data_IF_121174972048
#
_entry.id   IF_121174972048
#
_cell.length_a   1.000
_cell.length_b   1.000
_cell.length_c   1.000
_cell.angle_alpha   90.00
_cell.angle_beta   90.00
_cell.angle_gamma   90.00
#
_symmetry.space_group_name_H-M   'P 1'
#
loop_
_entity.id
_entity.type
_entity.pdbx_description
1 polymer ?
#
# COMPACT_ATOMS: atom_id res chain seq x y z
N UNK A 1 -14.10 20.65 43.92
CA UNK A 1 -13.53 19.65 43.52
C UNK A 1 -13.78 19.07 42.31
N UNK A 2 -15.14 19.14 41.24
CA UNK A 2 -15.15 19.05 40.36
C UNK A 2 -14.47 20.11 39.47
N UNK A 3 -14.88 21.38 39.47
CA UNK A 3 -14.11 22.32 38.69
C UNK A 3 -12.97 22.41 38.65
N UNK A 4 -11.95 21.56 39.73
CA UNK A 4 -10.51 21.89 39.61
C UNK A 4 -10.26 20.87 38.46
N UNK A 5 -11.02 19.55 38.66
CA UNK A 5 -10.69 18.52 37.30
C UNK A 5 -10.96 18.88 36.18
N UNK A 6 -11.71 20.09 36.04
CA UNK A 6 -12.21 19.82 35.02
C UNK A 6 -11.47 21.20 34.19
N UNK A 7 -11.04 21.83 34.92
CA UNK A 7 -10.11 22.27 34.67
C UNK A 7 -8.66 22.14 34.25
N UNK A 8 -8.35 21.11 34.88
CA UNK A 8 -7.26 20.28 34.43
C UNK A 8 -7.11 19.55 33.45
N UNK A 9 -8.42 18.92 33.12
CA UNK A 9 -8.66 18.50 31.56
C UNK A 9 -8.56 19.14 30.09
N UNK A 10 -9.09 20.77 30.91
CA UNK A 10 -8.94 21.40 29.49
C UNK A 10 -7.43 21.54 28.49
N UNK A 11 -6.48 21.28 29.09
CA UNK A 11 -4.79 20.83 28.87
C UNK A 11 -4.62 20.14 27.96
N UNK A 12 -4.86 18.92 28.48
CA UNK A 12 -4.38 17.66 27.38
C UNK A 12 -5.35 17.62 26.39
N UNK A 13 -6.63 17.94 26.65
CA UNK A 13 -7.48 18.04 25.50
C UNK A 13 -7.37 19.12 24.22
N UNK A 14 -6.82 20.59 24.67
CA UNK A 14 -6.12 21.65 23.52
C UNK A 14 -4.67 20.91 22.89
N UNK A 15 -4.40 20.69 23.78
CA UNK A 15 -2.74 19.79 23.53
C UNK A 15 -2.95 19.00 22.17
N UNK A 16 -3.79 17.73 22.51
CA UNK A 16 -4.42 16.80 21.74
C UNK A 16 -4.98 17.44 20.10
N UNK A 17 -5.81 18.24 20.23
CA UNK A 17 -6.34 19.19 18.98
C UNK A 17 -5.04 19.56 18.10
N UNK A 18 -4.34 20.55 19.18
CA UNK A 18 -3.02 21.35 18.44
C UNK A 18 -2.30 20.05 18.20
N UNK A 19 -2.01 18.86 18.63
CA UNK A 19 -0.96 17.99 18.18
C UNK A 19 -1.93 17.23 16.96
N UNK A 20 -2.70 16.89 16.89
CA UNK A 20 -3.31 16.19 16.03
C UNK A 20 -4.09 17.17 14.80
N UNK A 21 -4.18 18.18 14.83
CA UNK A 21 -4.65 19.14 13.33
C UNK A 21 -2.89 19.67 12.81
N UNK A 22 -1.63 19.42 13.73
CA UNK A 22 -0.77 19.98 13.25
C UNK A 22 -0.03 18.77 13.03
N UNK A 23 -0.11 17.18 12.99
CA UNK A 23 0.19 16.45 12.46
C UNK A 23 -0.36 16.32 11.02
N UNK A 24 -1.87 16.52 11.01
CA UNK A 24 -2.24 16.23 9.75
C UNK A 24 -2.15 17.19 8.31
N UNK A 25 -1.97 18.49 8.91
CA UNK A 25 -1.00 19.28 7.69
C UNK A 25 0.12 19.35 7.69
N UNK A 26 1.09 18.31 8.65
CA UNK A 26 2.75 18.02 8.31
C UNK A 26 2.44 16.91 7.62
N UNK A 27 1.62 16.19 7.68
CA UNK A 27 1.54 15.08 6.62
C UNK A 27 0.93 15.17 4.97
N UNK A 28 0.06 16.00 4.99
CA UNK A 28 -0.29 16.87 3.94
C UNK A 28 0.73 17.62 3.16
N UNK A 29 1.54 18.37 3.67
CA UNK A 29 2.91 19.23 3.31
C UNK A 29 3.57 18.20 2.88
N UNK A 30 4.13 17.13 3.90
CA UNK A 30 4.87 15.73 2.87
C UNK A 30 4.79 15.62 1.57
N UNK A 31 3.13 15.41 1.04
CA UNK A 31 3.05 14.96 -0.27
C UNK A 31 2.07 16.23 -1.38
N UNK A 32 2.07 17.34 -0.89
CA UNK A 32 2.12 18.69 -1.72
C UNK A 32 3.18 19.76 -1.58
N UNK A 33 3.59 20.57 -2.25
CA UNK A 33 2.83 20.47 -3.49
C UNK A 33 3.54 19.29 -4.61
N UNK A 34 2.06 18.67 -5.35
CA UNK A 34 3.05 17.76 -5.86
C UNK A 34 3.89 18.52 -7.31
N UNK A 35 3.47 19.10 -7.85
CA UNK A 35 4.55 20.40 -8.67
C UNK A 35 5.56 21.26 -8.18
N UNK A 36 6.56 21.15 -8.54
CA UNK A 36 7.50 22.37 -7.85
C UNK A 36 7.09 23.43 -8.38
N UNK A 37 7.00 24.33 -6.97
CA UNK A 37 6.65 26.05 -7.66
C UNK A 37 8.09 26.99 -7.37
N UNK A 38 8.01 27.66 -7.55
CA UNK A 38 8.77 29.04 -7.35
C UNK A 38 8.73 29.89 -6.79
N UNK A 39 9.18 30.17 -4.93
CA UNK A 39 8.54 31.50 -3.89
C UNK A 39 9.86 32.00 -4.30
N UNK A 40 10.06 33.61 -3.88
CA UNK A 40 11.48 34.12 -3.87
C UNK A 40 12.38 33.38 -4.24
N UNK A 41 12.68 33.02 -5.44
CA UNK A 41 14.09 32.10 -5.92
C UNK A 41 13.82 30.42 -5.32
N UNK A 42 13.08 30.25 -4.43
CA UNK A 42 13.26 28.86 -3.59
C UNK A 42 11.94 27.91 -4.40
N UNK A 43 12.78 26.74 -5.03
CA UNK A 43 11.76 25.46 -5.45
C UNK A 43 11.15 24.43 -3.84
N UNK A 44 10.01 25.03 -3.87
CA UNK A 44 9.03 24.42 -2.55
C UNK A 44 8.33 23.56 -3.58
N UNK A 45 8.63 22.13 -2.79
CA UNK A 45 8.08 20.80 -3.24
C UNK A 45 7.84 19.66 -2.30
N UNK A 46 7.04 19.38 -2.17
CA UNK A 46 6.46 17.93 -1.44
C UNK A 46 7.76 17.05 -1.14
N UNK A 47 8.08 16.90 -0.20
CA UNK A 47 9.04 15.68 -0.06
C UNK A 47 9.00 14.47 -0.92
N UNK A 48 8.15 13.06 -0.47
CA UNK A 48 7.45 12.69 -1.28
C UNK A 48 7.47 12.48 -2.58
N UNK A 49 6.56 13.61 -3.62
CA UNK A 49 6.43 13.40 -4.85
C UNK A 49 8.27 13.57 -5.32
N UNK A 50 9.18 14.83 -4.64
CA UNK A 50 10.61 14.92 -4.73
C UNK A 50 11.32 13.65 -5.05
N UNK A 51 11.13 12.79 -3.96
CA UNK A 51 11.72 10.97 -3.98
C UNK A 51 11.25 10.21 -4.74
N UNK A 52 10.10 10.33 -5.34
CA UNK A 52 9.43 9.28 -5.82
C UNK A 52 9.97 8.38 -6.36
N UNK A 53 10.87 8.14 -7.09
CA UNK A 53 11.63 7.60 -7.97
C UNK A 53 12.56 6.93 -7.14
N UNK A 54 13.05 7.65 -6.03
CA UNK A 54 14.16 6.92 -4.93
C UNK A 54 13.21 5.71 -3.71
N UNK A 55 12.00 6.16 -3.83
CA UNK A 55 10.91 5.20 -2.72
C UNK A 55 10.36 4.41 -3.58
N UNK A 56 10.55 4.54 -4.68
CA UNK A 56 9.83 3.07 -5.70
C UNK A 56 10.33 1.62 -5.67
N UNK A 57 11.78 2.66 -5.69
CA UNK A 57 13.03 1.82 -5.83
C UNK A 57 13.24 0.97 -4.71
N UNK A 58 13.39 1.75 -3.34
CA UNK A 58 13.30 1.28 -2.03
C UNK A 58 12.20 0.16 -1.62
N UNK A 59 11.20 0.85 -2.15
CA UNK A 59 9.69 0.07 -2.40
C UNK A 59 9.83 -1.58 -2.39
N UNK A 60 10.06 -1.14 -4.21
CA UNK A 60 10.49 -2.60 -4.62
C UNK A 60 11.21 -3.75 -4.55
N UNK A 61 12.46 -2.84 -3.82
CA UNK A 61 13.25 -3.71 -3.45
C UNK A 61 12.74 -5.07 -2.48
N UNK A 62 12.49 -3.95 -1.18
CA UNK A 62 11.72 -4.58 0.27
C UNK A 62 10.49 -5.46 -0.46
N UNK A 63 9.86 -5.30 -1.20
CA UNK A 63 8.74 -6.27 -1.69
C UNK A 63 9.42 -7.67 -2.35
N UNK A 64 10.05 -7.41 -3.14
CA UNK A 64 10.85 -8.49 -3.65
C UNK A 64 11.52 -9.48 -2.67
N UNK A 65 12.50 -8.64 -1.95
CA UNK A 65 12.76 -9.36 -0.85
C UNK A 65 11.56 -10.49 0.45
N UNK A 66 10.73 -9.42 0.92
CA UNK A 66 9.65 -10.14 1.55
C UNK A 66 8.30 -11.08 0.95
N UNK A 67 8.03 -10.21 -0.29
CA UNK A 67 6.76 -11.02 -0.50
C UNK A 67 6.70 -11.76 -1.75
N UNK A 68 7.94 -11.47 -2.69
CA UNK A 68 8.18 -12.15 -3.55
C UNK A 68 9.35 -13.22 -3.26
N UNK A 69 9.78 -13.28 -1.99
CA UNK A 69 10.51 -14.62 -1.86
C UNK A 69 9.86 -15.98 -2.38
N UNK A 70 11.02 -16.33 -2.55
CA UNK A 70 11.26 -17.96 -3.09
C UNK A 70 9.94 -19.08 -2.60
N UNK A 71 10.30 -18.47 -0.95
CA UNK A 71 9.61 -19.70 0.22
C UNK A 71 7.98 -18.77 0.70
N UNK A 72 7.91 -17.84 0.27
CA UNK A 72 6.52 -16.72 0.46
C UNK A 72 5.64 -17.15 -0.72
N UNK A 73 6.54 -17.53 -1.99
CA UNK A 73 5.56 -17.82 -3.25
C UNK A 73 5.35 -19.27 -2.94
N UNK A 74 6.33 -20.60 -2.58
CA UNK A 74 6.13 -21.45 -2.46
C UNK A 74 5.08 -22.19 -1.41
N UNK A 75 4.91 -21.12 -0.32
CA UNK A 75 3.69 -21.31 0.71
C UNK A 75 2.69 -20.77 0.36
N UNK A 76 2.36 -19.92 -0.56
CA UNK A 76 0.82 -19.02 -0.66
C UNK A 76 0.79 -20.14 -1.90
N UNK A 77 1.55 -20.57 -3.05
CA UNK A 77 1.07 -21.52 -4.04
C UNK A 77 0.49 -22.87 -3.39
N UNK A 78 1.13 -23.61 -2.23
CA UNK A 78 0.57 -24.24 -1.53
C UNK A 78 -0.85 -24.60 -0.87
N UNK A 79 -0.95 -23.29 -0.41
CA UNK A 79 -2.09 -22.75 0.26
C UNK A 79 -3.56 -22.82 -0.53
N UNK A 80 -2.92 -22.47 -2.11
CA UNK A 80 -4.17 -22.08 -3.01
C UNK A 80 -4.72 -23.37 -3.23
N UNK A 81 -6.27 -23.44 -3.08
CA UNK A 81 -7.05 -25.11 -3.62
C UNK A 81 -7.07 -25.10 -5.03
N UNK A 82 -6.34 -25.61 -5.97
CA UNK A 82 -5.73 -25.53 -7.15
C UNK A 82 -6.59 -26.43 -8.19
N UNK A 83 -7.60 -27.75 -7.40
CA UNK A 83 -8.11 -28.49 -6.86
C UNK A 83 -9.51 -28.60 -8.22
N UNK A 84 -10.25 -27.54 -8.12
CA UNK A 84 -11.25 -27.17 -9.17
C UNK A 84 -10.84 -26.14 -10.07
N UNK A 85 -9.85 -25.40 -10.60
CA UNK A 85 -8.99 -25.27 -11.83
C UNK A 85 -8.27 -26.31 -12.65
N UNK A 86 -7.86 -27.05 -12.22
CA UNK A 86 -7.12 -27.95 -12.60
C UNK A 86 -8.15 -29.09 -13.16
N UNK A 87 -9.42 -29.68 -12.29
CA UNK A 87 -10.67 -30.00 -13.13
C UNK A 87 -11.10 -29.43 -14.37
N UNK A 88 -11.45 -27.96 -14.00
CA UNK A 88 -11.99 -27.39 -15.39
C UNK A 88 -10.93 -27.56 -16.59
N UNK A 89 -9.09 -27.41 -16.42
CA UNK A 89 -8.57 -26.88 -17.46
C UNK A 89 -8.40 -28.65 -18.01
N UNK A 90 -8.53 -29.47 -17.06
CA UNK A 90 -8.55 -31.18 -17.33
C UNK A 90 -10.15 -31.18 -18.52
N UNK A 91 -11.41 -31.68 -18.15
CA UNK A 91 -12.22 -31.06 -18.60
C UNK A 91 -11.82 -30.60 -20.15
N UNK A 92 -11.49 -29.55 -20.27
CA UNK A 92 -11.29 -28.56 -21.40
C UNK A 92 -10.01 -29.25 -22.17
N UNK A 93 -9.12 -29.48 -22.08
CA UNK A 93 -8.12 -30.07 -22.86
C UNK A 93 -8.34 -31.52 -23.06
N UNK A 94 -9.27 -32.59 -22.67
CA UNK A 94 -10.04 -33.81 -23.21
C UNK A 94 -11.13 -32.86 -24.01
N UNK A 95 -11.61 -32.45 -23.95
CA UNK A 95 -12.57 -31.99 -24.86
C UNK A 95 -12.24 -31.64 -26.26
N UNK A 96 -11.22 -30.52 -26.31
CA UNK A 96 -10.40 -29.76 -27.17
C UNK A 96 -9.78 -30.82 -28.03
N UNK A 97 -9.34 -31.59 -27.67
CA UNK A 97 -7.88 -32.32 -27.94
C UNK A 97 -8.37 -33.64 -28.59
N UNK A 98 -9.87 -34.20 -27.40
CA UNK A 98 -10.17 -35.84 -28.10
C UNK A 98 -11.02 -35.75 -28.72
N UNK A 99 -12.07 -34.35 -28.41
CA UNK A 99 -12.87 -34.58 -29.37
C UNK A 99 -13.23 -34.23 -30.87
N UNK A 100 -12.22 -33.91 -31.08
CA UNK A 100 -11.39 -33.67 -32.59
C UNK A 100 -10.91 -34.79 -33.03
N UNK A 101 -10.43 -35.66 -32.26
CA UNK A 101 -9.88 -37.07 -32.69
C UNK A 101 -11.24 -38.12 -32.86
N UNK A 102 -12.19 -38.28 -31.97
CA UNK A 102 -13.56 -39.37 -32.05
C UNK A 102 -14.57 -38.70 -33.00
N UNK A 103 -14.26 -37.80 -33.79
CA UNK A 103 -15.79 -37.52 -34.76
C UNK A 103 -14.84 -37.93 -36.33
N UNK A 104 -14.04 -38.26 -36.14
CA UNK A 104 -13.36 -38.81 -37.77
C UNK A 104 -13.19 -40.31 -37.65
#
# INVERSE_FOLDING_TARGET
>A
MLDFWLKLSWIPIVTALIGWGTNWVAIRMLFEPKKPFSIFGLNIQGLVPKRQRELASKTAEVVDREILSQHTIRENILKLNLEPYLEDFAHKLVKERLGTRLQA
#
